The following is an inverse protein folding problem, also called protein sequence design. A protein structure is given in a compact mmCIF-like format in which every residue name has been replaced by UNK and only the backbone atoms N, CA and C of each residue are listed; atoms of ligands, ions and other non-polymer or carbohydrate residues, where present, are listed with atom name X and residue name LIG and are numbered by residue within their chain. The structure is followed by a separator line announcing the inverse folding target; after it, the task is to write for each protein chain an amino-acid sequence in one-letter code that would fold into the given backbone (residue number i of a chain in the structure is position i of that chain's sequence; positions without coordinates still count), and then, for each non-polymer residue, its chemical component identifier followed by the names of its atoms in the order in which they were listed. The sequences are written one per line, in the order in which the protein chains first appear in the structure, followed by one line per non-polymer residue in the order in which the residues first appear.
data_IF_274985296269
#
_entry.id   IF_274985296269
#
_cell.length_a   1.000
_cell.length_b   1.000
_cell.length_c   1.000
_cell.angle_alpha   90.00
_cell.angle_beta   90.00
_cell.angle_gamma   90.00
#
_symmetry.space_group_name_H-M   'P 1'
#
loop_
_entity.id
_entity.type
_entity.pdbx_description
1 polymer ?
#
# COMPACT_ATOMS: atom_id res chain seq x y z
N UNK A 1 -8.09 8.67 0.91
CA UNK A 1 -7.73 9.48 1.54
C UNK A 1 -6.01 9.69 1.87
N UNK A 2 -5.72 10.84 2.14
CA UNK A 2 -4.32 11.09 2.10
C UNK A 2 -3.56 12.09 3.06
N UNK A 3 -2.77 12.33 3.53
CA UNK A 3 -2.26 13.34 4.47
C UNK A 3 -1.11 14.03 4.20
N UNK A 4 -1.15 14.93 3.42
CA UNK A 4 -0.18 15.73 2.71
C UNK A 4 0.23 14.98 1.71
N UNK A 5 1.08 15.28 0.90
CA UNK A 5 2.35 14.58 -0.33
C UNK A 5 3.59 15.81 -0.91
N UNK A 6 4.05 15.22 -1.54
CA UNK A 6 5.02 16.14 -2.41
C UNK A 6 4.52 17.33 -2.88
N UNK A 7 4.63 18.42 -3.41
CA UNK A 7 4.23 19.18 -4.39
C UNK A 7 3.91 18.78 -5.65
N UNK A 8 4.67 18.13 -6.12
CA UNK A 8 4.60 17.45 -7.31
C UNK A 8 2.96 16.49 -7.73
N UNK A 9 3.17 15.69 -6.44
CA UNK A 9 2.08 14.88 -6.22
C UNK A 9 0.99 15.44 -6.23
N UNK A 10 0.56 16.65 -5.12
CA UNK A 10 -0.66 17.81 -4.93
C UNK A 10 -1.31 18.10 -6.02
N UNK A 11 -0.30 18.79 -7.16
CA UNK A 11 -0.69 19.60 -8.44
C UNK A 11 -0.89 18.25 -9.33
N UNK A 12 -0.83 17.37 -9.21
CA UNK A 12 -1.35 16.30 -9.69
C UNK A 12 -2.98 15.79 -10.01
N UNK A 13 -3.10 16.00 -7.92
CA UNK A 13 -4.49 15.60 -8.20
C UNK A 13 -5.40 16.09 -8.51
N UNK A 14 -5.62 17.62 -9.15
CA UNK A 14 -6.70 18.17 -9.98
C UNK A 14 -6.65 17.89 -11.34
N UNK A 15 -5.93 17.82 -12.22
CA UNK A 15 -5.79 17.62 -13.29
C UNK A 15 -5.80 16.08 -13.79
N UNK A 16 -5.72 15.15 -12.88
CA UNK A 16 -6.36 13.79 -12.78
C UNK A 16 -7.92 13.68 -12.42
N UNK A 17 -8.65 14.19 -12.11
CA UNK A 17 -9.56 14.43 -11.87
C UNK A 17 -9.77 13.32 -11.01
N UNK A 18 -8.72 13.09 -9.34
CA UNK A 18 -9.06 12.50 -9.12
C UNK A 18 -10.09 13.06 -7.61
N UNK A 19 -10.53 12.06 -7.11
CA UNK A 19 -11.33 12.46 -5.58
C UNK A 19 -10.68 12.60 -4.59
N UNK A 20 -9.78 13.61 -4.30
CA UNK A 20 -8.83 13.16 -3.23
C UNK A 20 -9.68 13.96 -1.76
N UNK A 21 -9.27 13.10 -0.63
CA UNK A 21 -9.72 13.47 0.88
C UNK A 21 -7.97 13.46 1.68
N UNK A 22 -7.39 15.16 1.13
CA UNK A 22 -6.18 15.52 2.20
C UNK A 22 -7.16 15.32 3.45
N UNK A 23 -6.33 14.79 4.86
CA UNK A 23 -6.57 14.93 6.23
C UNK A 23 -5.89 16.38 6.62
N UNK A 24 -4.71 16.66 6.09
CA UNK A 24 -4.37 18.11 6.70
C UNK A 24 -5.43 18.96 6.19
N UNK A 25 -6.09 19.13 5.58
CA UNK A 25 -7.16 20.02 4.30
C UNK A 25 -8.78 20.03 4.95
N UNK A 26 -9.02 19.33 5.25
CA UNK A 26 -10.21 18.51 5.87
C UNK A 26 -10.51 18.82 7.38
N UNK A 27 -9.72 17.93 7.97
CA UNK A 27 -9.47 17.88 9.74
C UNK A 27 -10.45 17.51 10.36
N UNK A 28 -10.84 17.68 11.29
CA UNK A 28 -12.12 17.09 12.27
C UNK A 28 -13.28 17.73 11.66
N UNK A 29 -14.08 16.94 12.20
CA UNK A 29 -14.03 15.75 12.52
C UNK A 29 -13.67 14.47 11.89
N UNK A 30 -14.10 14.69 10.24
CA UNK A 30 -13.51 13.21 9.81
C UNK A 30 -11.95 12.81 10.02
N UNK A 31 -11.42 13.34 10.31
CA UNK A 31 -9.85 13.02 10.57
C UNK A 31 -9.29 13.74 12.08
N UNK A 32 -8.86 12.42 12.61
CA UNK A 32 -8.61 13.27 13.84
C UNK A 32 -6.97 12.68 14.46
N UNK A 33 -6.86 13.60 15.41
CA UNK A 33 -5.55 13.31 16.40
C UNK A 33 -5.71 12.46 17.81
N UNK A 34 -4.86 11.27 17.83
CA UNK A 34 -4.92 10.27 19.40
C UNK A 34 -3.66 10.98 20.12
N UNK A 35 -4.35 11.14 21.62
CA UNK A 35 -2.91 11.36 22.39
C UNK A 35 -2.22 10.33 23.01
N UNK A 36 -2.26 8.69 22.81
CA UNK A 36 -1.48 8.04 22.90
C UNK A 36 -0.22 7.79 22.23
N UNK A 37 -0.16 8.57 21.09
CA UNK A 37 0.95 8.57 19.71
C UNK A 37 0.95 9.89 19.58
N UNK A 38 2.08 10.68 19.01
CA UNK A 38 2.44 11.92 18.54
C UNK A 38 2.59 11.60 17.16
N UNK A 39 2.59 12.98 16.92
CA UNK A 39 2.40 13.64 15.40
C UNK A 39 4.09 13.06 14.57
N UNK A 40 4.02 12.84 13.21
CA UNK A 40 2.49 12.45 12.56
C UNK A 40 1.77 11.17 12.53
N UNK A 41 2.49 10.18 13.07
CA UNK A 41 1.93 8.88 13.50
C UNK A 41 0.39 8.50 14.29
N UNK A 42 -0.47 9.59 14.46
CA UNK A 42 -1.07 9.69 15.42
C UNK A 42 -2.78 10.58 14.70
N UNK A 43 -2.44 10.38 13.46
CA UNK A 43 -3.78 11.29 12.76
C UNK A 43 -4.64 9.92 12.10
N UNK A 44 -5.59 10.02 12.54
CA UNK A 44 -6.62 8.51 12.05
C UNK A 44 -8.15 9.09 11.49
N UNK A 45 -8.65 8.02 10.89
CA UNK A 45 -10.00 8.13 10.24
C UNK A 45 -10.56 6.81 10.63
N UNK A 46 -11.96 6.66 10.54
CA UNK A 46 -12.87 5.59 10.15
C UNK A 46 -13.53 5.65 8.96
N UNK A 47 -14.26 4.34 8.47
CA UNK A 47 -15.08 4.35 7.85
C UNK A 47 -16.29 5.28 7.69
N UNK A 48 -16.97 5.32 9.00
CA UNK A 48 -18.30 6.03 9.31
C UNK A 48 -18.05 7.87 9.04
N UNK A 49 -16.72 7.99 9.26
CA UNK A 49 -16.37 9.67 9.00
C UNK A 49 -16.12 9.51 7.93
N UNK A 50 -15.67 8.65 6.71
CA UNK A 50 -15.30 8.64 5.60
C UNK A 50 -16.54 8.69 4.87
N UNK A 51 -17.48 7.94 5.04
CA UNK A 51 -18.85 7.55 4.08
C UNK A 51 -19.94 9.25 4.56
N UNK A 52 -20.02 9.77 5.51
CA UNK A 52 -19.94 10.81 6.26
C UNK A 52 -20.06 12.09 5.30
N UNK A 53 -18.56 12.09 4.81
CA UNK A 53 -17.50 13.18 3.99
C UNK A 53 -17.66 13.24 2.44
N UNK A 54 -18.27 11.49 2.34
CA UNK A 54 -18.46 11.37 0.58
C UNK A 54 -19.55 11.55 0.25
N UNK A 55 -20.59 11.28 1.22
CA UNK A 55 -21.84 12.01 1.07
C UNK A 55 -22.48 13.55 0.58
N UNK A 56 -21.34 14.19 1.87
CA UNK A 56 -21.30 15.50 2.08
C UNK A 56 -20.76 16.13 0.89
N UNK A 57 -20.06 15.16 -0.24
CA UNK A 57 -19.58 15.94 -1.25
C UNK A 57 -20.53 15.44 -2.52
N UNK A 58 -20.96 14.46 -2.35
CA UNK A 58 -21.95 14.35 -3.41
C UNK A 58 -21.00 12.66 -4.15
N UNK A 59 -20.30 12.28 -3.56
CA UNK A 59 -19.10 11.03 -3.71
C UNK A 59 -19.71 9.82 -3.58
N UNK A 60 -20.77 9.66 -3.11
CA UNK A 60 -20.99 8.51 -2.05
C UNK A 60 -21.55 7.72 -3.54
N UNK A 61 -20.69 7.50 -4.55
CA UNK A 61 -21.63 6.47 -5.39
C UNK A 61 -21.02 5.07 -5.59
N UNK A 62 -21.36 3.87 -5.77
CA UNK A 62 -20.86 3.00 -6.00
C UNK A 62 -19.78 2.90 -7.08
N UNK A 63 -18.61 1.98 -6.42
CA UNK A 63 -17.20 2.04 -7.58
C UNK A 63 -17.86 1.19 -8.65
N UNK A 64 -17.85 1.71 -9.64
CA UNK A 64 -17.43 0.64 -11.36
C UNK A 64 -16.39 0.48 -11.15
N UNK A 65 -16.16 -1.06 -11.20
CA UNK A 65 -14.90 -2.01 -11.86
C UNK A 65 -14.63 -3.48 -11.82
N UNK A 66 -13.80 -3.58 -12.90
CA UNK A 66 -13.86 -5.41 -13.11
C UNK A 66 -12.92 -6.01 -12.22
N UNK A 67 -12.94 -6.62 -11.43
CA UNK A 67 -12.41 -7.39 -10.08
C UNK A 67 -11.01 -8.15 -11.19
N UNK A 68 -10.24 -8.53 -10.58
CA UNK A 68 -9.46 -9.01 -10.66
C UNK A 68 -9.78 -10.58 -10.97
N UNK A 69 -9.55 -11.60 -11.59
CA UNK A 69 -9.74 -12.84 -11.63
C UNK A 69 -9.28 -13.74 -10.56
N UNK A 70 -9.10 -14.27 -9.97
CA UNK A 70 -9.02 -15.05 -8.44
C UNK A 70 -9.24 -16.76 -9.10
N UNK A 71 -8.16 -17.17 -8.74
CA UNK A 71 -7.61 -18.43 -8.46
C UNK A 71 -7.59 -18.87 -6.89
N UNK A 72 -8.11 -20.59 -6.93
CA UNK A 72 -8.11 -21.14 -5.74
C UNK A 72 -6.84 -21.20 -5.06
N UNK A 73 -6.65 -21.30 -3.87
CA UNK A 73 -5.38 -21.60 -3.07
C UNK A 73 -4.74 -22.91 -3.90
N UNK A 74 -3.08 -23.11 -3.68
CA UNK A 74 -2.70 -24.41 -3.59
C UNK A 74 -1.50 -24.15 -2.81
N UNK A 75 -1.48 -24.14 -1.59
CA UNK A 75 -0.30 -24.22 -0.75
C UNK A 75 0.63 -25.41 -0.88
N UNK A 76 1.70 -24.68 -0.38
CA UNK A 76 3.24 -25.84 -1.22
C UNK A 76 3.22 -26.42 0.50
N UNK A 77 3.29 -27.45 0.52
CA UNK A 77 3.84 -28.42 1.36
C UNK A 77 5.47 -28.76 1.53
N UNK A 78 5.97 -28.10 0.37
CA UNK A 78 7.34 -27.88 -0.17
C UNK A 78 8.06 -26.26 -0.61
N UNK A 79 7.53 -25.21 0.30
CA UNK A 79 7.70 -23.59 0.45
C UNK A 79 9.71 -23.62 -0.28
N UNK A 80 8.95 -23.20 -1.69
CA UNK A 80 10.76 -22.53 -2.15
C UNK A 80 11.33 -21.48 -1.97
N UNK A 81 9.96 -20.64 -1.37
CA UNK A 81 10.43 -19.04 -1.25
C UNK A 81 9.70 -19.26 0.35
N UNK A 82 9.84 -19.43 1.37
CA UNK A 82 9.40 -19.17 2.79
C UNK A 82 9.47 -17.87 3.58
N UNK A 83 10.81 -17.25 3.54
CA UNK A 83 10.99 -16.02 3.48
C UNK A 83 11.05 -15.32 2.25
N UNK A 84 10.55 -13.77 2.52
CA UNK A 84 10.99 -12.83 1.20
C UNK A 84 11.64 -11.87 2.25
N UNK A 85 12.63 -11.01 2.10
CA UNK A 85 13.08 -10.22 2.38
C UNK A 85 13.13 -8.94 1.56
N UNK A 86 12.35 -7.63 1.73
CA UNK A 86 13.06 -6.55 0.86
C UNK A 86 12.74 -5.53 1.80
N UNK A 87 14.34 -5.22 1.41
CA UNK A 87 15.21 -3.75 2.00
C UNK A 87 14.86 -2.83 1.14
N UNK A 88 14.57 -1.63 1.64
CA UNK A 88 14.03 -0.25 1.06
C UNK A 88 14.65 0.85 1.17
N UNK A 89 15.21 1.06 2.39
CA UNK A 89 16.15 2.46 2.52
C UNK A 89 17.12 2.25 3.73
N UNK A 90 16.65 1.67 4.70
CA UNK A 90 17.57 1.09 6.06
C UNK A 90 16.79 -0.11 6.95
N UNK A 91 17.56 -0.43 7.45
CA UNK A 91 17.38 -1.39 8.43
C UNK A 91 16.00 -0.96 9.32
N UNK A 92 15.47 -0.10 9.62
CA UNK A 92 14.67 0.34 10.12
C UNK A 92 12.84 0.78 9.29
N UNK A 93 13.14 0.29 7.83
CA UNK A 93 11.86 0.16 7.01
C UNK A 93 12.19 -1.18 6.84
N UNK A 94 12.93 -2.12 6.43
CA UNK A 94 13.00 -3.42 5.67
C UNK A 94 12.16 -4.06 6.49
N UNK A 95 11.64 -5.18 5.17
CA UNK A 95 10.34 -5.46 5.27
C UNK A 95 10.37 -7.25 5.23
N UNK A 96 10.26 -8.29 6.12
CA UNK A 96 10.26 -9.47 5.81
C UNK A 96 9.06 -9.99 6.06
N UNK A 97 8.33 -11.26 4.87
CA UNK A 97 7.25 -11.91 5.17
C UNK A 97 8.28 -13.54 5.11
N UNK A 98 7.05 -14.11 6.22
CA UNK A 98 7.10 -15.39 6.70
C UNK A 98 5.92 -16.36 6.13
N UNK A 99 6.32 -17.18 5.19
CA UNK A 99 5.29 -18.06 4.62
C UNK A 99 4.67 -19.31 6.14
N UNK A 100 3.74 -19.43 5.71
CA UNK A 100 2.88 -20.17 6.94
C UNK A 100 1.74 -21.63 6.14
N UNK A 101 2.03 -22.39 5.64
CA UNK A 101 1.20 -23.24 5.19
C UNK A 101 -0.10 -23.75 5.31
N UNK A 102 0.13 -23.82 6.36
CA UNK A 102 -1.58 -23.79 7.08
C UNK A 102 -2.09 -22.78 7.26
N UNK A 103 -2.30 -21.40 6.91
CA UNK A 103 -3.02 -20.26 7.00
C UNK A 103 -3.09 -19.89 5.69
N UNK A 104 -2.08 -20.45 4.57
CA UNK A 104 -1.73 -20.33 3.19
C UNK A 104 -0.99 -19.09 3.17
N UNK A 105 -0.14 -18.14 3.77
CA UNK A 105 0.02 -16.81 3.74
C UNK A 105 0.94 -16.46 4.23
N UNK A 106 1.29 -15.02 4.45
CA UNK A 106 2.55 -14.92 4.63
C UNK A 106 2.46 -13.08 5.74
N UNK A 107 3.14 -14.07 7.14
CA UNK A 107 2.61 -13.06 8.58
C UNK A 107 4.10 -12.15 8.01
N UNK A 108 3.16 -10.43 8.29
CA UNK A 108 4.58 -9.29 7.63
C UNK A 108 4.92 -9.02 9.05
N UNK A 109 6.73 -8.96 9.07
CA UNK A 109 7.61 -8.25 9.74
C UNK A 109 8.07 -6.89 9.14
N UNK A 110 7.97 -5.64 10.27
CA UNK A 110 8.51 -4.64 9.91
C UNK A 110 10.10 -4.65 11.19
N UNK A 111 11.11 -4.11 10.65
CA UNK A 111 12.31 -4.03 11.09
C UNK A 111 13.10 -5.10 12.44
N UNK A 112 12.50 -6.18 12.09
CA UNK A 112 12.61 -7.66 12.09
C UNK A 112 11.46 -8.03 13.43
N UNK A 113 10.63 -6.90 13.64
CA UNK A 113 9.20 -6.93 14.72
C UNK A 113 8.42 -7.47 14.16
N UNK A 114 7.40 -8.02 14.56
CA UNK A 114 5.70 -8.77 13.90
C UNK A 114 5.48 -7.27 13.67
N UNK A 115 4.80 -7.05 12.79
CA UNK A 115 3.72 -5.71 12.08
C UNK A 115 2.42 -6.56 12.88
N UNK A 116 2.01 -5.72 13.91
CA UNK A 116 0.56 -5.83 13.98
C UNK A 116 -0.19 -5.22 13.47
N UNK A 117 -2.03 -5.50 13.44
CA UNK A 117 -3.21 -4.31 13.14
C UNK A 117 -3.21 -4.00 14.90
N UNK A 118 -3.01 -2.97 15.31
CA UNK A 118 -3.34 -1.99 16.27
C UNK A 118 -4.58 -2.06 16.80
N UNK A 119 -5.52 -2.43 16.45
CA UNK A 119 -7.02 -2.42 16.36
C UNK A 119 -7.31 -3.99 17.25
N UNK A 120 -6.50 -4.81 16.91
CA UNK A 120 -6.79 -6.44 17.28
C UNK A 120 -5.69 -6.87 17.80
N UNK A 121 -4.26 -5.94 17.50
CA UNK A 121 -3.48 -6.65 17.56
C UNK A 121 -2.67 -7.98 17.07
N UNK A 122 -3.16 -8.45 16.26
CA UNK A 122 -3.14 -9.50 15.43
C UNK A 122 -1.71 -8.98 14.74
N UNK A 123 -1.24 -10.34 14.16
CA UNK A 123 0.42 -10.02 13.13
C UNK A 123 -0.48 -10.07 11.56
N UNK A 124 0.04 -8.66 10.91
CA UNK A 124 -0.81 -8.63 9.40
C UNK A 124 -0.12 -9.75 8.57
N UNK A 125 -1.33 -10.31 8.33
CA UNK A 125 -1.09 -11.72 6.80
C UNK A 125 -1.59 -11.68 5.90
N UNK A 126 -0.67 -11.50 5.09
CA UNK A 126 -1.24 -11.13 3.26
C UNK A 126 -0.87 -12.61 3.16
N UNK A 127 -1.88 -13.00 1.67
CA UNK A 127 -1.58 -14.24 0.30
C UNK A 127 -0.95 -13.95 -0.26
N UNK A 128 -0.51 -12.78 -0.80
CA UNK A 128 0.30 -12.68 -2.19
C UNK A 128 1.13 -11.53 -1.65
N UNK A 129 2.56 -11.43 -1.91
CA UNK A 129 3.44 -10.29 -1.93
C UNK A 129 3.68 -10.12 -3.46
N UNK A 130 3.50 -9.24 -4.23
CA UNK A 130 3.54 -8.46 -5.66
C UNK A 130 5.12 -7.25 -5.68
N UNK A 131 6.41 -7.69 -5.68
CA UNK A 131 7.42 -6.91 -5.94
C UNK A 131 7.42 -6.38 -7.41
N UNK A 132 7.55 -5.12 -7.71
CA UNK A 132 7.51 -4.42 -8.56
C UNK A 132 8.73 -3.66 -8.78
N UNK A 133 9.32 -4.10 -9.82
CA UNK A 133 10.77 -3.07 -9.90
C UNK A 133 10.68 -1.92 -10.96
N UNK A 134 10.99 -0.78 -10.48
CA UNK A 134 10.53 0.56 -10.83
C UNK A 134 11.55 1.74 -10.84
N UNK A 135 12.09 2.18 -11.92
CA UNK A 135 13.30 3.66 -11.95
C UNK A 135 12.67 4.39 -10.73
N UNK A 136 13.75 5.26 -9.59
CA UNK A 136 13.54 5.41 -8.38
C UNK A 136 14.48 6.53 -8.77
N UNK A 137 14.23 8.15 -8.56
CA UNK A 137 14.62 9.41 -8.42
C UNK A 137 14.57 10.17 -6.92
N UNK A 138 15.91 10.13 -6.61
CA UNK A 138 15.97 11.17 -5.17
C UNK A 138 15.44 12.93 -5.91
N UNK A 139 14.82 13.50 -5.31
CA UNK A 139 14.51 14.64 -5.64
C UNK A 139 15.49 15.84 -5.23
N UNK A 140 16.23 15.63 -3.95
CA UNK A 140 17.23 16.60 -3.34
C UNK A 140 16.50 17.65 -3.14
N UNK A 141 15.52 17.50 -2.72
CA UNK A 141 14.23 18.84 -1.97
C UNK A 141 14.93 18.97 -0.70
N UNK A 142 15.69 18.36 0.44
CA UNK A 142 15.73 18.21 1.68
C UNK A 142 15.16 17.57 2.50
N UNK A 143 13.81 16.66 1.68
CA UNK A 143 12.92 16.69 2.95
C UNK A 143 13.22 14.68 2.19
N UNK A 144 14.06 14.27 1.45
CA UNK A 144 14.15 12.85 1.15
C UNK A 144 13.26 11.87 0.14
N UNK A 145 12.68 13.49 -0.38
CA UNK A 145 11.49 12.45 -1.64
C UNK A 145 12.21 11.67 -2.56
N UNK A 146 11.46 10.98 -3.06
CA UNK A 146 11.66 9.61 -4.01
C UNK A 146 10.34 9.99 -5.12
N UNK A 147 11.06 10.22 -6.68
CA UNK A 147 10.28 9.84 -7.55
C UNK A 147 9.87 8.48 -7.54
N UNK A 148 9.20 7.82 -8.01
CA UNK A 148 8.61 6.44 -8.62
C UNK A 148 8.24 6.60 -10.31
N UNK A 149 8.99 5.90 -11.25
CA UNK A 149 8.21 5.54 -12.31
C UNK A 149 7.33 4.53 -12.41
N UNK A 150 5.92 5.34 -12.02
CA UNK A 150 4.87 4.80 -12.22
C UNK A 150 3.91 4.03 -13.60
N UNK A 151 4.42 4.88 -14.43
CA UNK A 151 4.04 4.42 -15.61
C UNK A 151 5.18 4.04 -16.26
N UNK A 152 4.80 2.90 -17.77
CA UNK A 152 5.81 2.02 -17.83
C UNK A 152 6.10 1.00 -18.03
N UNK A 153 7.02 -0.16 -17.82
CA UNK A 153 6.67 -1.74 -17.73
C UNK A 153 8.10 -1.70 -16.98
N UNK A 154 8.68 -2.91 -16.44
CA UNK A 154 9.48 -3.36 -15.49
C UNK A 154 9.17 -5.09 -15.17
N UNK A 155 10.22 -5.56 -14.67
CA UNK A 155 10.27 -6.67 -14.10
C UNK A 155 9.52 -6.61 -12.57
N UNK A 156 8.88 -8.07 -12.08
CA UNK A 156 8.16 -8.23 -11.37
C UNK A 156 8.55 -9.95 -10.37
N UNK A 157 8.18 -9.66 -9.20
CA UNK A 157 8.19 -10.97 -8.62
C UNK A 157 6.62 -10.98 -7.90
N UNK A 158 6.33 -11.97 -8.61
CA UNK A 158 4.82 -12.28 -7.33
C UNK A 158 4.77 -13.95 -6.61
N UNK A 159 5.20 -13.76 -5.15
CA UNK A 159 5.41 -14.57 -3.71
C UNK A 159 3.48 -14.86 -4.00
N UNK A 160 3.42 -16.02 -4.10
CA UNK A 160 1.92 -16.86 -3.93
C UNK A 160 2.34 -18.24 -3.39
N UNK A 161 1.58 -19.12 -2.47
CA UNK A 161 1.41 -20.22 -2.05
C UNK A 161 2.76 -20.76 -1.92
N UNK A 162 3.75 -19.55 -1.23
CA UNK A 162 5.37 -20.39 -0.72
C UNK A 162 5.95 -20.59 -1.96
N UNK A 163 5.99 -20.20 -2.95
CA UNK A 163 6.46 -20.16 -4.21
C UNK A 163 6.77 -19.08 -4.44
N UNK A 164 7.42 -18.69 -6.42
CA UNK A 164 7.77 -17.21 -6.44
C UNK A 164 7.72 -17.66 -8.28
N UNK A 165 6.91 -16.61 -8.71
CA UNK A 165 6.96 -16.31 -10.28
C UNK A 165 7.64 -15.29 -10.71
N UNK A 166 8.47 -15.17 -11.58
CA UNK A 166 9.12 -13.60 -11.95
C UNK A 166 7.78 -13.59 -13.26
N UNK A 167 8.15 -12.13 -13.42
CA UNK A 167 7.13 -11.39 -14.62
C UNK A 167 7.46 -10.03 -14.77
N UNK A 168 6.38 -10.04 -15.57
CA UNK A 168 6.83 -8.30 -16.09
C UNK A 168 5.10 -7.26 -15.55
N UNK A 169 5.14 -5.97 -15.23
CA UNK A 169 4.46 -5.22 -14.71
C UNK A 169 4.21 -4.28 -15.80
N UNK A 170 3.40 -3.55 -16.20
CA UNK A 170 3.38 -2.46 -17.48
C UNK A 170 1.80 -1.63 -17.04
N UNK A 171 2.03 -0.47 -16.82
CA UNK A 171 1.45 0.20 -16.71
C UNK A 171 1.22 1.56 -17.89
N UNK A 172 0.50 1.48 -19.01
CA UNK A 172 -0.07 2.61 -20.02
C UNK A 172 -0.02 3.80 -19.83
N UNK A 173 -0.92 4.76 -18.77
CA UNK A 173 -1.16 5.88 -18.50
C UNK A 173 -1.87 5.96 -16.75
N UNK A 174 -1.71 7.21 -16.25
CA UNK A 174 -1.98 7.51 -14.49
C UNK A 174 -3.51 6.96 -14.77
N UNK A 175 -4.30 6.58 -15.52
CA UNK A 175 -5.81 5.88 -15.09
C UNK A 175 -5.95 4.91 -15.48
N UNK A 176 -4.37 3.92 -16.48
CA UNK A 176 -4.71 2.69 -17.16
C UNK A 176 -4.58 1.48 -15.39
N UNK A 177 -4.65 0.57 -15.72
CA UNK A 177 -4.46 -0.86 -14.30
C UNK A 177 -3.34 -0.99 -14.48
N UNK A 178 -2.18 -1.16 -13.96
CA UNK A 178 -1.27 -1.85 -13.43
C UNK A 178 -1.79 -3.37 -14.14
N UNK A 179 -0.84 -3.80 -14.84
CA UNK A 179 -0.83 -5.61 -15.40
C UNK A 179 0.32 -6.36 -15.28
#
# INVERSE_FOLDING_TARGET
AHAGGSADALNLIGPTGLKALNALVIGAPTFYRTNDRVAPHNLYTNSSLLDKLLAAKGWAKAPSFSPNARTADAPSSTPAHPNIHIEYSSAGYAVDYKYEAASNSYSRYLAGKAHTDRNNGQIIKVKNVVVLYTGTTNLKDGYGHVKLDTIGKGNALVFRDGTATTGTWSKDSRTSRTK
#
